data_IF_444090049433
#
_entry.id   IF_444090049433
#
_cell.length_a   1.000
_cell.length_b   1.000
_cell.length_c   1.000
_cell.angle_alpha   90.00
_cell.angle_beta   90.00
_cell.angle_gamma   90.00
#
_symmetry.space_group_name_H-M   'P 1'
#
loop_
_entity.id
_entity.type
_entity.pdbx_description
1 polymer ?
#
# COMPACT_ATOMS: atom_id res chain seq x y z
N UNK A 1 25.28 6.87 -13.64
CA UNK A 1 25.34 5.72 -12.38
C UNK A 1 23.77 5.71 -11.31
N UNK A 2 23.70 6.72 -11.00
CA UNK A 2 22.17 7.55 -10.46
C UNK A 2 21.54 7.21 -11.05
N UNK A 3 21.32 7.66 -12.17
CA UNK A 3 20.25 7.62 -13.56
C UNK A 3 19.72 6.45 -13.99
N UNK A 4 21.28 5.68 -13.72
CA UNK A 4 20.58 4.32 -14.45
C UNK A 4 20.09 3.01 -13.29
N UNK A 5 20.70 3.12 -12.27
CA UNK A 5 20.06 2.80 -10.85
C UNK A 5 18.28 2.80 -10.98
N UNK A 6 17.98 4.33 -11.49
CA UNK A 6 16.48 4.83 -11.00
C UNK A 6 15.69 4.16 -12.38
N UNK A 7 16.41 4.14 -13.29
CA UNK A 7 15.95 3.83 -14.61
C UNK A 7 15.12 2.13 -14.09
N UNK A 8 16.46 1.07 -13.67
CA UNK A 8 16.13 -0.31 -13.60
C UNK A 8 15.38 -0.30 -12.31
N UNK A 9 15.19 0.57 -11.00
CA UNK A 9 14.15 0.49 -10.11
C UNK A 9 12.75 0.83 -10.99
N UNK A 10 12.45 1.50 -12.02
CA UNK A 10 11.18 2.12 -12.76
C UNK A 10 10.72 1.05 -13.10
N UNK A 11 11.58 0.25 -14.40
CA UNK A 11 11.58 -0.96 -14.61
C UNK A 11 11.26 -2.31 -13.99
N UNK A 12 11.43 -2.52 -12.97
CA UNK A 12 11.36 -3.72 -11.90
C UNK A 12 10.04 -3.01 -11.21
N UNK A 13 9.90 -1.93 -10.74
CA UNK A 13 8.40 -1.55 -10.01
C UNK A 13 7.24 -1.74 -11.48
N UNK A 14 7.54 -1.39 -12.57
CA UNK A 14 6.16 -0.95 -13.77
C UNK A 14 6.05 -2.48 -14.27
N UNK A 15 6.88 -3.55 -13.89
CA UNK A 15 6.84 -4.85 -15.07
C UNK A 15 5.72 -5.27 -14.54
N UNK A 16 5.15 -6.19 -15.79
CA UNK A 16 4.18 -7.00 -15.54
C UNK A 16 4.47 -8.34 -14.80
N UNK A 17 4.13 -8.79 -13.60
CA UNK A 17 3.93 -10.36 -13.48
C UNK A 17 3.05 -11.12 -13.99
N UNK A 18 3.99 -12.28 -14.78
CA UNK A 18 2.91 -13.59 -14.76
C UNK A 18 2.01 -13.77 -13.82
N UNK A 19 0.36 -14.27 -13.71
CA UNK A 19 -0.43 -15.12 -13.07
C UNK A 19 0.50 -15.70 -11.77
N UNK A 20 0.86 -16.69 -12.16
CA UNK A 20 1.85 -17.61 -11.53
C UNK A 20 2.87 -17.03 -9.97
N UNK A 21 3.28 -15.99 -10.40
CA UNK A 21 4.41 -15.13 -9.73
C UNK A 21 3.39 -14.36 -9.26
N UNK A 22 2.29 -13.76 -9.55
CA UNK A 22 1.25 -12.82 -9.03
C UNK A 22 0.55 -13.80 -7.73
N UNK A 23 0.34 -15.34 -7.97
CA UNK A 23 -0.60 -16.03 -7.04
C UNK A 23 0.46 -16.72 -6.05
N UNK A 24 1.71 -16.46 -6.49
CA UNK A 24 2.99 -16.99 -5.79
C UNK A 24 3.11 -16.11 -4.43
N UNK A 25 2.98 -14.73 -4.54
CA UNK A 25 3.40 -13.49 -3.69
C UNK A 25 2.02 -13.45 -3.03
N UNK A 26 0.62 -13.48 -3.44
CA UNK A 26 -0.63 -13.57 -2.52
C UNK A 26 -0.63 -14.22 -1.63
N UNK A 27 -0.30 -15.19 -2.29
CA UNK A 27 -0.44 -16.82 -1.19
C UNK A 27 0.63 -16.63 -0.16
N UNK A 28 1.61 -16.06 -0.62
CA UNK A 28 2.75 -15.80 0.57
C UNK A 28 2.31 -15.53 1.99
N UNK A 29 2.76 -16.48 2.96
CA UNK A 29 2.50 -16.46 4.65
C UNK A 29 2.75 -15.02 5.30
N UNK A 30 1.87 -14.57 5.53
CA UNK A 30 2.02 -12.62 6.41
C UNK A 30 3.12 -13.42 7.37
N UNK A 31 4.24 -12.40 7.09
CA UNK A 31 4.80 -13.02 8.61
C UNK A 31 4.36 -12.74 10.02
N UNK A 32 5.09 -12.65 11.39
CA UNK A 32 4.53 -12.34 12.53
C UNK A 32 4.98 -11.12 12.47
N UNK A 33 5.85 -10.68 12.07
CA UNK A 33 6.70 -8.99 12.20
C UNK A 33 5.78 -8.07 11.24
N UNK A 34 4.84 -8.57 10.25
CA UNK A 34 4.10 -7.75 9.07
C UNK A 34 3.54 -7.71 9.83
N UNK A 35 2.51 -8.96 10.63
CA UNK A 35 1.33 -9.18 11.33
C UNK A 35 1.29 -7.83 12.39
N UNK A 36 2.17 -8.04 13.15
CA UNK A 36 2.55 -6.92 14.10
C UNK A 36 2.41 -5.71 14.22
N UNK A 37 3.15 -5.25 12.92
CA UNK A 37 3.34 -4.25 12.74
C UNK A 37 1.44 -3.72 11.96
N UNK A 38 1.29 -4.16 11.35
CA UNK A 38 -0.60 -4.10 10.54
C UNK A 38 -1.36 -4.17 12.18
N UNK A 39 -1.17 -4.91 13.24
CA UNK A 39 -1.75 -4.22 14.54
C UNK A 39 -1.58 -3.51 14.72
N UNK A 40 -0.17 -2.65 14.98
CA UNK A 40 0.62 -1.28 15.37
C UNK A 40 -0.56 -0.18 15.01
N UNK A 41 -0.41 -0.11 13.32
CA UNK A 41 -1.35 0.79 12.45
C UNK A 41 -3.06 0.57 12.79
N UNK A 42 -3.88 -0.68 12.81
CA UNK A 42 -4.89 -0.55 13.43
C UNK A 42 -5.12 -0.31 14.85
N UNK A 43 -4.30 -0.22 15.76
CA UNK A 43 -4.72 0.05 16.85
C UNK A 43 -3.98 1.84 17.16
N UNK A 44 -3.27 2.30 16.41
CA UNK A 44 -3.29 3.74 16.16
C UNK A 44 -4.27 4.50 15.76
N UNK A 45 -4.57 3.79 14.53
CA UNK A 45 -6.03 4.23 13.49
C UNK A 45 -7.54 4.36 14.41
N UNK A 46 -7.80 3.34 15.35
CA UNK A 46 -8.96 3.15 15.84
C UNK A 46 -8.62 4.19 17.36
N UNK A 47 -7.64 3.98 17.97
CA UNK A 47 -7.41 5.22 18.84
C UNK A 47 -7.28 6.90 18.14
N UNK A 48 -7.24 7.06 17.05
CA UNK A 48 -6.99 8.37 16.16
C UNK A 48 -8.77 8.64 16.01
N UNK A 49 -9.40 7.70 15.70
CA UNK A 49 -10.61 7.98 15.48
C UNK A 49 -11.48 6.52 15.84
N UNK A 50 -12.02 7.04 16.84
CA UNK A 50 -13.16 5.98 17.99
C UNK A 50 -13.93 6.01 17.56
N UNK A 51 -14.76 6.54 16.90
CA UNK A 51 -16.28 6.06 16.24
C UNK A 51 -16.22 5.34 14.42
N UNK A 52 -16.80 4.37 14.35
CA UNK A 52 -17.33 4.27 12.97
C UNK A 52 -17.27 4.94 11.98
N UNK A 53 -17.96 6.10 12.04
CA UNK A 53 -18.26 7.65 11.66
C UNK A 53 -16.93 8.18 11.07
N UNK A 54 -16.02 8.57 12.01
CA UNK A 54 -15.07 9.12 12.38
C UNK A 54 -14.03 8.32 11.22
N UNK A 55 -13.91 6.90 11.01
CA UNK A 55 -12.89 6.04 10.51
C UNK A 55 -13.60 5.93 8.98
N UNK A 56 -14.77 6.02 8.52
CA UNK A 56 -15.47 6.30 7.53
C UNK A 56 -14.97 7.53 6.53
N UNK A 57 -15.26 8.78 7.03
CA UNK A 57 -14.96 9.89 6.98
C UNK A 57 -13.24 10.41 6.29
N UNK A 58 -12.43 9.40 7.75
CA UNK A 58 -10.95 9.72 7.06
C UNK A 58 -10.57 8.68 6.15
N UNK A 59 -10.78 7.83 5.89
CA UNK A 59 -11.04 7.03 4.47
C UNK A 59 -11.51 7.39 3.27
N UNK A 60 -12.35 8.25 3.43
CA UNK A 60 -13.26 8.61 2.04
C UNK A 60 -12.12 9.81 1.62
N UNK A 61 -11.09 10.65 2.46
CA UNK A 61 -10.67 12.19 1.84
C UNK A 61 -9.20 11.00 1.96
N UNK A 62 -8.61 10.34 2.89
CA UNK A 62 -7.73 9.18 1.93
C UNK A 62 -7.55 8.95 0.63
N UNK A 63 -8.62 8.02 0.30
CA UNK A 63 -9.02 7.94 -0.89
C UNK A 63 -9.38 8.88 -2.29
N UNK A 64 -9.63 9.59 -1.75
CA UNK A 64 -9.95 11.13 -2.26
C UNK A 64 -8.24 11.55 -3.07
N UNK A 65 -7.47 11.63 -1.96
CA UNK A 65 -6.30 12.46 -1.89
C UNK A 65 -5.21 10.92 -2.52
N UNK A 66 -5.53 10.34 -2.75
CA UNK A 66 -4.57 8.76 -3.62
C UNK A 66 -5.18 8.77 -4.49
N UNK A 67 -6.56 8.78 -5.38
CA UNK A 67 -6.88 9.17 -6.53
C UNK A 67 -6.21 10.13 -7.56
N UNK A 68 -6.48 11.19 -6.68
CA UNK A 68 -5.83 12.92 -7.14
C UNK A 68 -3.98 12.46 -7.22
N UNK A 69 -3.67 11.47 -6.77
CA UNK A 69 -2.00 11.51 -6.38
C UNK A 69 -1.71 10.73 -7.63
N UNK A 70 -2.82 9.85 -8.21
CA UNK A 70 -2.54 8.39 -9.28
C UNK A 70 -2.69 9.61 -10.56
N UNK A 71 -4.13 10.17 -10.33
CA UNK A 71 -4.30 10.87 -11.68
C UNK A 71 -3.26 11.73 -11.65
N UNK A 72 -2.67 12.45 -11.02
CA UNK A 72 -1.55 13.18 -11.55
C UNK A 72 -0.13 12.89 -12.18
N UNK A 73 -0.38 11.47 -11.95
CA UNK A 73 0.95 10.63 -12.30
C UNK A 73 0.52 10.06 -13.78
N UNK A 74 0.02 10.18 -14.47
CA UNK A 74 -1.02 9.62 -15.84
C UNK A 74 -0.78 11.06 -16.47
#
# INVERSE_FOLDING_TARGET
>A
MTDDLVELIRADAERQLSPEEAEAWLSAPVSDEERAHVLELVDWFTRRYPTPLERLQYVRRATARWRASVSSRS
#
